data_IF_771799669076
#
_entry.id   IF_771799669076
#
_cell.length_a   1.000
_cell.length_b   1.000
_cell.length_c   1.000
_cell.angle_alpha   90.00
_cell.angle_beta   90.00
_cell.angle_gamma   90.00
#
_symmetry.space_group_name_H-M   'P 1'
#
loop_
_entity.id
_entity.type
_entity.pdbx_description
1 polymer ?
#
# COMPACT_ATOMS: atom_id res chain seq x y z
N UNK A 1 -2.51 -1.82 1.74
CA UNK A 1 -2.47 -1.97 0.45
C UNK A 1 -0.77 -0.78 0.20
N UNK A 2 -0.11 -1.82 -0.40
CA UNK A 2 1.22 -1.35 -0.89
C UNK A 2 1.39 -0.13 -1.70
N UNK A 3 2.44 0.16 -2.01
CA UNK A 3 2.83 1.94 -2.38
C UNK A 3 2.65 1.58 -3.82
N UNK A 4 2.97 0.33 -4.80
CA UNK A 4 2.95 0.12 -6.16
C UNK A 4 1.36 0.21 -6.11
N UNK A 5 0.62 -0.35 -5.91
CA UNK A 5 -1.00 -0.63 -5.83
C UNK A 5 -1.52 1.16 -6.00
N UNK A 6 -1.03 1.90 -5.11
CA UNK A 6 -1.52 3.56 -5.73
C UNK A 6 -0.85 4.09 -6.57
N UNK A 7 0.51 3.40 -6.55
CA UNK A 7 1.24 4.35 -8.04
C UNK A 7 0.49 3.57 -9.43
N UNK A 8 -0.03 2.28 -9.29
CA UNK A 8 -0.77 1.58 -10.05
C UNK A 8 -2.25 2.21 -11.04
N UNK A 9 -2.90 2.60 -9.61
CA UNK A 9 -4.09 3.01 -9.88
C UNK A 9 -4.12 4.71 -10.34
N UNK A 10 -3.42 4.94 -10.34
CA UNK A 10 -3.09 6.30 -11.01
C UNK A 10 -2.41 6.42 -12.39
N UNK A 11 -1.08 5.48 -12.34
CA UNK A 11 -0.77 5.16 -13.75
C UNK A 11 -1.32 4.81 -14.91
N UNK A 12 -2.39 5.89 -15.75
CA UNK A 12 -2.70 4.98 -17.10
C UNK A 12 -2.49 3.98 -18.03
N UNK A 13 -0.48 4.56 -18.28
CA UNK A 13 0.05 3.29 -18.91
C UNK A 13 0.52 2.16 -18.61
N UNK A 14 0.43 1.72 -17.09
CA UNK A 14 0.47 0.50 -16.23
C UNK A 14 -0.45 -0.56 -16.96
N UNK A 15 -0.11 -1.94 -17.59
CA UNK A 15 -0.94 -2.66 -17.92
C UNK A 15 -1.94 -3.28 -16.19
N UNK A 16 -1.33 -2.71 -15.11
CA UNK A 16 -1.94 -2.85 -14.06
C UNK A 16 -3.37 -2.04 -13.88
N UNK A 17 -2.99 -1.01 -14.34
CA UNK A 17 -3.98 0.38 -13.93
C UNK A 17 -5.65 -0.05 -13.44
N UNK A 18 -6.00 -0.69 -14.66
CA UNK A 18 -7.42 -0.76 -14.20
C UNK A 18 -7.66 -2.05 -13.11
N UNK A 19 -6.91 -2.98 -12.84
CA UNK A 19 -6.92 -3.61 -11.59
C UNK A 19 -7.25 -2.81 -10.56
N UNK A 20 -5.68 -2.13 -10.14
CA UNK A 20 -5.64 -1.46 -9.48
C UNK A 20 -6.52 -0.17 -8.96
N UNK A 21 -7.08 0.27 -9.72
CA UNK A 21 -8.12 1.23 -9.69
C UNK A 21 -8.95 0.82 -9.03
N UNK A 22 -9.92 -0.41 -9.51
CA UNK A 22 -10.47 -0.91 -9.36
C UNK A 22 -11.10 -1.70 -7.88
N UNK A 23 -9.69 -1.89 -7.47
CA UNK A 23 -9.52 -2.31 -5.83
C UNK A 23 -9.56 -0.94 -5.23
N UNK A 24 -9.10 0.17 -5.60
CA UNK A 24 -8.91 1.88 -4.73
C UNK A 24 -10.83 2.01 -4.87
N UNK A 25 -11.23 1.95 -5.54
CA UNK A 25 -12.36 1.95 -5.53
C UNK A 25 -13.67 1.33 -4.65
N UNK A 26 -13.53 -0.24 -4.62
CA UNK A 26 -13.91 -0.84 -4.13
C UNK A 26 -13.72 -0.84 -2.28
N UNK A 27 -12.22 -0.64 -1.82
CA UNK A 27 -11.69 -0.26 -0.67
C UNK A 27 -12.73 1.44 -0.21
N UNK A 28 -12.73 2.26 -1.02
CA UNK A 28 -13.28 3.63 -0.52
C UNK A 28 -14.68 3.68 -0.51
N UNK A 29 -15.48 2.19 -1.38
CA UNK A 29 -16.71 2.25 -1.59
C UNK A 29 -16.93 1.88 0.06
N UNK A 30 -16.32 0.49 0.32
CA UNK A 30 -16.39 -0.15 1.96
C UNK A 30 -17.35 -1.21 1.51
N UNK A 31 -18.48 -1.33 2.65
CA UNK A 31 -17.86 -1.34 4.37
C UNK A 31 -16.73 -1.43 4.57
N UNK A 32 -15.82 -2.45 4.69
CA UNK A 32 -15.12 -2.99 5.08
C UNK A 32 -13.71 -2.52 5.70
N UNK A 33 -13.24 -2.13 6.79
CA UNK A 33 -12.13 -1.96 7.63
C UNK A 33 -11.07 -1.87 6.21
N UNK A 34 -10.25 -0.56 6.32
CA UNK A 34 -9.11 -0.51 5.54
C UNK A 34 -8.42 0.52 6.03
N UNK A 35 -6.88 0.12 5.85
CA UNK A 35 -5.90 0.87 6.12
C UNK A 35 -4.94 1.22 5.56
N UNK A 36 -4.86 2.57 5.36
CA UNK A 36 -3.63 3.00 4.32
C UNK A 36 -2.33 3.98 5.62
N UNK A 37 -1.45 3.10 5.39
CA UNK A 37 -0.64 3.69 6.06
C UNK A 37 0.59 4.60 5.03
N UNK A 38 0.45 5.61 6.35
CA UNK A 38 1.63 6.73 5.86
C UNK A 38 3.03 6.42 5.35
N UNK A 39 3.62 5.51 5.45
CA UNK A 39 4.99 5.01 4.69
C UNK A 39 4.61 4.82 2.79
N UNK A 40 3.66 4.24 2.80
CA UNK A 40 2.98 4.11 1.45
C UNK A 40 2.00 5.19 0.78
N UNK A 41 1.72 5.78 1.47
CA UNK A 41 1.57 7.76 1.07
C UNK A 41 2.66 8.28 0.62
N UNK A 42 3.86 8.13 1.68
CA UNK A 42 4.84 9.55 1.42
C UNK A 42 5.41 8.52 0.36
N UNK A 43 5.00 7.13 -0.02
CA UNK A 43 6.24 6.45 -1.77
C UNK A 43 5.10 6.91 -2.64
N UNK A 44 3.93 6.98 -2.31
CA UNK A 44 3.36 7.29 -3.89
C UNK A 44 3.30 8.52 -4.18
N UNK A 45 3.20 9.51 -3.14
CA UNK A 45 4.06 11.07 -3.70
C UNK A 45 4.78 11.26 -4.03
N UNK A 46 6.12 10.77 -3.45
CA UNK A 46 7.46 10.57 -4.54
C UNK A 46 7.49 9.73 -5.56
N UNK A 47 6.88 8.64 -5.95
CA UNK A 47 7.40 8.29 -7.37
C UNK A 47 6.21 8.89 -7.96
N UNK A 48 4.88 9.23 -8.01
CA UNK A 48 3.81 9.76 -9.12
C UNK A 48 4.15 11.12 -9.21
N UNK A 49 4.88 11.87 -8.44
CA UNK A 49 5.20 13.60 -8.67
C UNK A 49 7.10 13.34 -9.44
N UNK A 50 7.18 12.42 -9.54
CA UNK A 50 9.04 12.00 -9.97
C UNK A 50 8.94 12.36 -11.20
N UNK A 51 9.79 13.78 -12.33
CA UNK A 51 9.67 14.03 -13.39
C UNK A 51 9.98 12.48 -14.37
N UNK A 52 10.55 11.65 -13.80
CA UNK A 52 11.23 10.55 -15.00
C UNK A 52 10.65 9.01 -14.73
N UNK A 53 9.89 8.84 -13.28
CA UNK A 53 9.77 7.62 -13.27
C UNK A 53 8.38 7.16 -14.20
N UNK A 54 7.41 7.78 -14.32
CA UNK A 54 6.44 7.98 -14.82
C UNK A 54 6.33 9.13 -15.95
N UNK A 55 6.00 8.14 -17.12
CA UNK A 55 6.09 9.43 -18.61
C UNK A 55 5.42 10.58 -18.03
N UNK A 56 4.92 10.97 -17.69
CA UNK A 56 3.70 11.65 -17.02
C UNK A 56 3.47 11.97 -15.47
N UNK A 57 4.43 13.05 -15.16
CA UNK A 57 4.00 12.80 -13.34
C UNK A 57 2.93 14.15 -13.11
N UNK A 58 2.29 13.54 -11.94
CA UNK A 58 1.34 14.47 -11.53
C UNK A 58 1.92 15.48 -10.78
N UNK A 59 1.62 16.53 -11.05
CA UNK A 59 1.48 18.08 -9.73
C UNK A 59 1.41 17.58 -8.58
N UNK A 60 1.75 17.78 -7.46
CA UNK A 60 1.63 17.94 -6.11
C UNK A 60 0.36 17.81 -5.34
N UNK A 61 -0.38 19.02 -5.97
CA UNK A 61 -1.53 18.98 -5.94
C UNK A 61 -2.57 18.28 -6.48
N UNK A 62 -2.60 17.62 -7.48
CA UNK A 62 -2.79 16.19 -7.86
C UNK A 62 -3.02 15.11 -7.36
N UNK A 63 -1.65 15.12 -6.86
CA UNK A 63 -1.18 13.73 -5.93
C UNK A 63 -1.79 13.61 -4.40
N UNK A 64 -1.78 15.02 -4.10
CA UNK A 64 -2.38 15.29 -2.28
C UNK A 64 -3.60 14.98 -2.95
N UNK A 65 -4.66 15.65 -3.60
CA UNK A 65 -5.71 15.34 -3.88
C UNK A 65 -6.21 14.29 -4.38
N UNK A 66 -5.43 12.88 -4.59
CA UNK A 66 -5.79 11.66 -5.02
C UNK A 66 -5.86 11.44 -3.27
N UNK A 67 -4.79 11.11 -2.52
CA UNK A 67 -4.91 10.73 -1.26
C UNK A 67 -6.23 11.26 -0.13
N UNK A 68 -6.56 12.12 -0.39
CA UNK A 68 -7.69 13.13 0.09
C UNK A 68 -8.90 12.25 -0.31
N UNK A 69 -9.21 11.39 -1.39
CA UNK A 69 -10.13 11.05 -1.68
C UNK A 69 -10.48 9.52 -1.36
N UNK A 70 -9.36 8.75 -1.06
CA UNK A 70 -8.70 7.75 -0.72
C UNK A 70 -8.71 7.63 0.96
N UNK A 71 -8.99 8.84 1.37
CA UNK A 71 -8.75 8.81 2.68
C UNK A 71 -9.90 9.78 3.55
N UNK A 72 -10.87 10.00 2.62
CA UNK A 72 -12.16 10.44 3.32
C UNK A 72 -12.97 9.79 3.86
N UNK A 73 -13.02 8.47 3.22
CA UNK A 73 -14.41 7.61 3.60
C UNK A 73 -14.00 7.09 5.55
N UNK A 74 -14.97 7.08 6.51
CA UNK A 74 -14.23 6.77 7.42
C UNK A 74 -14.64 5.55 7.98
N UNK A 75 -14.69 4.57 7.45
CA UNK A 75 -14.14 3.07 7.14
C UNK A 75 -12.41 3.23 6.97
N UNK A 76 -11.46 3.90 6.13
CA UNK A 76 -10.41 3.86 6.33
C UNK A 76 -9.52 4.77 7.10
N UNK A 77 -9.49 3.96 7.58
CA UNK A 77 -8.09 4.56 8.93
C UNK A 77 -6.54 4.93 8.10
N UNK A 78 -6.09 5.83 8.72
CA UNK A 78 -4.39 6.01 8.43
C UNK A 78 -3.78 6.08 9.82
N UNK A 79 -2.42 5.28 9.21
CA UNK A 79 -2.10 4.86 10.51
C UNK A 79 -0.46 5.41 10.14
N UNK A 80 0.44 5.28 10.94
CA UNK A 80 1.75 5.40 11.42
C UNK A 80 2.71 5.02 12.41
N UNK A 81 4.02 5.63 12.40
CA UNK A 81 4.65 5.20 13.80
C UNK A 81 4.44 5.76 15.02
N UNK A 82 3.52 4.73 15.73
CA UNK A 82 3.62 5.00 17.83
C UNK A 82 4.42 4.59 17.89
N UNK A 83 4.48 4.99 19.62
CA UNK A 83 5.82 4.74 20.79
C UNK A 83 6.34 3.17 20.42
N UNK A 84 5.39 2.00 20.27
CA UNK A 84 5.77 0.76 20.04
C UNK A 84 6.33 0.59 18.53
N UNK A 85 6.13 1.16 17.76
CA UNK A 85 7.13 0.80 15.86
C UNK A 85 8.41 0.47 16.37
N UNK A 86 9.52 0.88 16.90
CA UNK A 86 10.65 0.66 16.46
C UNK A 86 11.22 -0.95 17.43
N UNK A 87 10.16 -1.69 18.90
CA UNK A 87 10.29 -2.63 19.05
C UNK A 87 9.59 -3.83 18.05
N UNK A 88 7.95 -3.03 17.38
CA UNK A 88 7.55 -4.04 16.67
C UNK A 88 8.48 -4.41 15.17
N UNK A 89 9.10 -3.11 14.66
CA UNK A 89 10.25 -3.02 13.86
C UNK A 89 11.19 -4.28 14.01
N UNK A 90 12.00 -3.96 14.82
CA UNK A 90 13.04 -4.58 15.54
C UNK A 90 12.75 -6.68 15.76
N UNK A 91 11.04 -6.58 15.62
CA UNK A 91 10.87 -7.93 16.09
C UNK A 91 10.97 -8.73 14.70
N UNK A 92 10.18 -7.52 13.64
CA UNK A 92 10.07 -8.38 12.28
C UNK A 92 11.31 -8.27 11.42
N UNK A 93 12.11 -7.30 12.18
CA UNK A 93 13.90 -7.66 11.18
C UNK A 93 14.55 -8.44 12.03
N UNK A 94 14.44 -8.89 13.09
CA UNK A 94 14.80 -10.82 13.77
C UNK A 94 14.43 -11.80 12.73
N UNK A 95 13.23 -11.46 12.25
CA UNK A 95 12.81 -12.78 11.72
C UNK A 95 12.80 -12.61 10.10
N UNK A 96 12.81 -11.57 9.77
CA UNK A 96 12.89 -11.86 8.07
C UNK A 96 14.33 -11.18 7.75
N UNK A 97 15.59 -10.66 8.76
CA UNK A 97 16.80 -10.24 7.98
C UNK A 97 16.54 -9.43 7.04
N UNK A 98 15.62 -8.00 7.13
CA UNK A 98 15.31 -7.19 5.24
C UNK A 98 16.71 -6.70 5.07
N UNK A 99 16.68 -6.77 3.61
CA UNK A 99 17.86 -5.73 3.50
C UNK A 99 17.42 -5.10 1.93
N UNK A 100 18.05 -3.67 1.80
CA UNK A 100 17.77 -2.70 0.70
C UNK A 100 16.21 -2.53 0.87
N UNK A 101 15.83 -2.91 -0.72
CA UNK A 101 14.61 -2.87 -0.79
C UNK A 101 13.33 -3.63 -0.47
N UNK A 102 14.05 -4.33 0.68
CA UNK A 102 13.22 -5.37 1.64
C UNK A 102 12.91 -4.70 2.96
N UNK A 103 13.83 -3.43 3.25
CA UNK A 103 13.73 -2.43 4.78
C UNK A 103 12.53 -2.30 4.42
N UNK A 104 11.65 -0.99 3.41
CA UNK A 104 10.70 -0.56 2.96
C UNK A 104 9.30 -1.48 3.58
N UNK A 105 9.32 -2.75 3.15
CA UNK A 105 8.57 -3.78 2.80
C UNK A 105 8.22 -3.79 4.44
N UNK A 106 8.89 -4.55 5.15
CA UNK A 106 9.37 -4.69 6.79
C UNK A 106 9.20 -3.31 7.19
N UNK A 107 9.34 -2.13 7.22
CA UNK A 107 8.21 -1.18 7.53
C UNK A 107 6.96 -0.77 7.75
N UNK A 108 6.30 -1.25 6.87
CA UNK A 108 5.50 -1.75 6.04
C UNK A 108 4.46 -2.76 7.18
N UNK A 109 5.14 -4.00 7.26
CA UNK A 109 4.89 -5.14 8.30
C UNK A 109 4.80 -5.00 9.63
N UNK A 110 5.66 -3.96 10.10
CA UNK A 110 5.94 -3.32 11.35
C UNK A 110 4.68 -2.80 11.73
N UNK A 111 3.92 -1.36 11.29
CA UNK A 111 2.91 -0.87 10.94
C UNK A 111 1.90 -2.05 11.16
N UNK A 112 1.90 -2.64 9.94
CA UNK A 112 0.43 -3.45 9.97
C UNK A 112 0.16 -4.51 11.29
N UNK A 113 1.30 -4.88 11.98
CA UNK A 113 1.48 -5.86 13.37
C UNK A 113 1.11 -4.99 14.46
N UNK A 114 1.70 -3.58 14.68
CA UNK A 114 1.32 -2.74 15.63
C UNK A 114 -0.21 -2.52 15.55
N UNK A 115 -1.01 -2.04 14.46
CA UNK A 115 -1.99 -2.06 14.07
C UNK A 115 -2.68 -3.40 13.68
N UNK A 116 -2.25 -4.42 14.69
CA UNK A 116 -3.24 -5.85 14.03
C UNK A 116 -4.06 -6.12 13.22
N UNK A 117 -3.21 -5.64 11.72
CA UNK A 117 -3.34 -5.93 10.02
C UNK A 117 -2.95 -7.08 9.66
N UNK A 118 -3.01 -8.19 9.32
CA UNK A 118 -2.22 -9.43 8.74
C UNK A 118 -2.69 -9.73 7.10
N UNK A 119 -3.33 -8.85 6.54
CA UNK A 119 -3.73 -8.67 4.98
C UNK A 119 -3.16 -7.12 4.61
N UNK A 120 -2.24 -7.34 3.62
CA UNK A 120 -1.94 -6.69 2.75
C UNK A 120 -1.99 -7.16 1.18
N UNK A 121 -2.94 -6.29 0.01
CA UNK A 121 -2.74 -6.16 -0.84
C UNK A 121 -1.41 -5.38 -1.81
N UNK A 122 -1.17 -6.51 -2.41
CA UNK A 122 0.03 -6.23 -3.53
C UNK A 122 0.30 -7.04 -3.98
N UNK A 123 1.27 -6.49 -5.10
CA UNK A 123 1.57 -7.63 -6.58
C UNK A 123 3.29 -8.24 -5.98
N UNK A 124 3.68 -7.55 -5.32
CA UNK A 124 4.93 -7.94 -4.93
C UNK A 124 4.98 -9.00 -3.65
N UNK A 125 5.76 -10.38 -4.52
CA UNK A 125 5.81 -11.34 -3.38
C UNK A 125 6.67 -11.36 -2.65
N UNK A 126 7.20 -10.35 -2.17
CA UNK A 126 8.63 -9.99 -1.22
C UNK A 126 7.92 -10.15 -0.26
N UNK A 127 6.53 -9.73 -0.13
CA UNK A 127 5.61 -9.74 1.53
C UNK A 127 5.46 -11.57 1.44
N UNK A 128 5.77 -12.04 1.12
CA UNK A 128 5.54 -13.16 1.36
C UNK A 128 6.28 -14.15 2.49
N UNK A 129 7.77 -13.24 2.26
CA UNK A 129 9.20 -13.40 3.49
C UNK A 129 8.70 -12.89 4.70
N UNK A 130 7.31 -12.33 4.90
CA UNK A 130 7.13 -11.72 6.55
C UNK A 130 5.79 -13.04 7.16
N UNK A 131 6.60 -13.48 7.92
CA UNK A 131 5.71 -14.74 8.67
C UNK A 131 4.08 -13.67 9.45
N UNK A 132 2.94 -14.41 9.53
CA UNK A 132 1.88 -14.00 9.73
C UNK A 132 1.34 -13.03 9.06
N UNK A 133 1.57 -12.62 7.83
CA UNK A 133 1.07 -11.90 6.75
C UNK A 133 0.32 -13.02 5.42
N UNK A 134 -0.93 -12.15 4.97
CA UNK A 134 -1.43 -12.47 4.23
C UNK A 134 -1.34 -11.71 3.49
N UNK A 135 -0.87 -12.27 1.71
CA UNK A 135 -0.67 -11.34 0.49
C UNK A 135 -1.63 -11.01 -0.65
N UNK A 136 -2.49 -10.67 -0.98
CA UNK A 136 -3.39 -10.41 -1.49
C UNK A 136 -2.99 -9.71 -2.90
N UNK A 137 -2.73 -10.37 -3.89
CA UNK A 137 -2.60 -9.83 -5.22
C UNK A 137 -3.93 -9.51 -6.75
N UNK A 138 -4.12 -7.89 -6.51
CA UNK A 138 -5.00 -7.62 -6.95
C UNK A 138 -4.76 -7.83 -8.46
N UNK A 139 -4.13 -8.41 -9.00
CA UNK A 139 -3.69 -8.66 -10.48
C UNK A 139 -4.15 -9.88 -10.58
N UNK A 140 -4.58 -11.19 -9.65
CA UNK A 140 -5.01 -12.59 -9.97
C UNK A 140 -5.63 -12.58 -10.60
N UNK A 141 -6.34 -13.76 -11.31
CA UNK A 141 -7.56 -14.54 -11.77
C UNK A 141 -8.56 -14.57 -10.84
N UNK A 142 -8.53 -14.64 -9.26
CA UNK A 142 -9.36 -14.71 -8.40
C UNK A 142 -10.01 -13.24 -8.31
N UNK A 143 -9.36 -12.34 -8.34
CA UNK A 143 -9.66 -10.79 -8.64
C UNK A 143 -10.38 -10.25 -9.86
N UNK A 144 -10.35 -10.65 -10.62
CA UNK A 144 -10.30 -10.40 -11.85
C UNK A 144 -11.81 -10.11 -12.50
N UNK A 145 -12.55 -10.78 -11.16
CA UNK A 145 -14.27 -10.64 -11.43
C UNK A 145 -14.73 -9.42 -10.56
N UNK A 146 -14.19 -9.06 -9.59
CA UNK A 146 -14.51 -8.07 -8.41
C UNK A 146 -13.59 -8.84 -6.93
N UNK A 147 -13.67 -7.82 -6.86
CA UNK A 147 -13.41 -7.81 -4.85
C UNK A 147 -14.45 -8.29 -3.81
N UNK A 148 -14.09 -9.33 -2.70
CA UNK A 148 -14.71 -9.31 -2.01
C UNK A 148 -14.23 -9.01 -0.56
#
# INVERSE_FOLDING_TARGET
MDTNVLVYATHTASPYHLGARALVEHLVAGPSLAYVLWPAVVGYLRLVTHPTILGSPLSTDEALSNIDALIAPSHVRVAGEGDAFWASFRTVAADAKPRGNLVPDAHLVALMREYGVSTIWSHDRDFRKFSGITVKDPFSEEHSTGFE
#
